data_IF_807557011545
#
_entry.id   IF_807557011545
#
_cell.length_a   1.000
_cell.length_b   1.000
_cell.length_c   1.000
_cell.angle_alpha   90.00
_cell.angle_beta   90.00
_cell.angle_gamma   90.00
#
_symmetry.space_group_name_H-M   'P 1'
#
loop_
_entity.id
_entity.type
_entity.pdbx_description
1 polymer ?
#
# COMPACT_ATOMS: atom_id res chain seq x y z
N UNK A 1 -6.98 -0.23 -7.96
CA UNK A 1 -6.09 0.37 -6.95
C UNK A 1 -5.18 1.45 -7.34
N UNK A 2 -5.84 2.84 -7.07
CA UNK A 2 -5.02 3.95 -7.19
C UNK A 2 -3.88 4.52 -6.48
N UNK A 3 -2.80 4.11 -6.31
CA UNK A 3 -1.59 4.62 -5.87
C UNK A 3 -1.25 6.26 -6.27
N UNK A 4 -1.50 7.38 -4.61
CA UNK A 4 -1.65 8.55 -5.15
C UNK A 4 -0.04 8.97 -4.33
N UNK A 5 1.10 9.44 -4.64
CA UNK A 5 1.95 10.24 -3.70
C UNK A 5 1.76 11.95 -4.01
N UNK A 6 1.01 12.42 -2.34
CA UNK A 6 1.28 14.25 -2.70
C UNK A 6 1.72 14.83 -1.28
N UNK A 7 2.32 15.47 -1.56
CA UNK A 7 2.65 16.34 -0.21
C UNK A 7 1.60 16.99 0.40
N UNK A 8 1.47 17.02 1.86
CA UNK A 8 0.48 17.57 2.90
C UNK A 8 1.03 18.42 4.22
N UNK A 9 0.48 19.41 4.28
CA UNK A 9 1.12 21.04 4.88
C UNK A 9 0.37 20.09 6.09
N UNK A 10 1.26 19.90 7.54
CA UNK A 10 0.84 20.02 8.48
C UNK A 10 1.11 20.85 9.59
N UNK A 11 0.35 21.40 11.16
CA UNK A 11 1.56 22.09 11.93
C UNK A 11 2.38 21.62 12.61
N UNK A 12 3.25 20.21 11.65
CA UNK A 12 4.10 20.27 12.21
C UNK A 12 4.98 20.45 11.01
N UNK A 13 4.67 21.26 10.19
CA UNK A 13 5.51 21.29 8.63
C UNK A 13 5.07 20.41 7.22
N UNK A 14 5.93 20.21 6.21
CA UNK A 14 5.42 19.59 5.16
C UNK A 14 5.61 18.21 4.96
N UNK A 15 4.74 17.68 4.93
CA UNK A 15 4.86 15.83 4.92
C UNK A 15 4.58 15.00 3.92
N UNK A 16 4.62 14.05 3.67
CA UNK A 16 4.38 13.11 2.12
C UNK A 16 3.35 12.00 2.85
N UNK A 17 2.04 12.35 1.51
CA UNK A 17 1.65 11.18 1.72
C UNK A 17 1.03 10.73 0.95
N UNK A 18 1.37 9.47 1.19
CA UNK A 18 0.99 8.09 0.08
C UNK A 18 -0.75 7.80 0.18
N UNK A 19 -1.64 7.85 -0.98
CA UNK A 19 -3.08 7.59 -0.62
C UNK A 19 -3.55 6.29 -1.55
N UNK A 20 -3.81 5.43 -1.01
CA UNK A 20 -4.12 3.64 -1.71
C UNK A 20 -5.85 4.04 -1.63
N UNK A 21 -6.34 4.50 -2.85
CA UNK A 21 -7.68 4.72 -2.58
C UNK A 21 -8.39 5.64 -1.25
N UNK A 22 -9.09 5.14 -0.27
CA UNK A 22 -9.68 5.89 0.68
C UNK A 22 -8.12 5.85 2.08
N UNK A 23 -7.46 4.98 1.77
CA UNK A 23 -6.57 4.89 2.59
C UNK A 23 -5.18 5.82 2.72
N UNK A 24 -4.86 6.81 3.73
CA UNK A 24 -3.93 7.43 3.11
C UNK A 24 -2.68 7.57 4.56
N UNK A 25 -1.77 7.04 4.51
CA UNK A 25 -0.38 7.16 5.15
C UNK A 25 0.66 8.37 4.56
N UNK A 26 1.03 9.01 5.86
CA UNK A 26 1.80 10.07 6.31
C UNK A 26 3.15 9.68 6.61
N UNK A 27 4.60 10.39 5.77
CA UNK A 27 5.30 10.43 6.04
C UNK A 27 6.40 11.29 6.27
N UNK A 28 7.85 11.40 6.73
CA UNK A 28 8.26 12.80 7.32
C UNK A 28 9.03 12.92 6.15
N UNK A 29 9.71 12.00 5.18
CA UNK A 29 10.47 12.21 3.71
C UNK A 29 9.92 11.75 2.75
N UNK A 30 10.27 12.48 1.24
CA UNK A 30 9.58 11.31 -0.02
C UNK A 30 10.42 10.32 -0.05
N UNK A 31 11.76 10.23 -0.06
CA UNK A 31 12.41 9.06 0.32
C UNK A 31 11.60 7.63 0.94
N UNK A 32 10.65 7.87 1.75
CA UNK A 32 10.32 7.14 2.73
C UNK A 32 8.90 6.57 2.32
N UNK A 33 8.50 7.73 1.18
CA UNK A 33 6.57 7.64 0.70
C UNK A 33 7.19 6.95 -0.31
N UNK A 34 7.74 7.56 -1.05
CA UNK A 34 8.52 6.24 -2.35
C UNK A 34 9.07 4.57 -2.07
N UNK A 35 9.73 4.65 -0.83
CA UNK A 35 10.22 3.43 -0.37
C UNK A 35 8.64 2.70 -0.18
N UNK A 36 7.98 2.97 0.62
CA UNK A 36 6.47 2.25 1.26
C UNK A 36 5.56 1.86 0.25
N UNK A 37 5.56 2.67 -1.09
CA UNK A 37 4.97 2.82 -2.76
C UNK A 37 5.84 1.53 -3.14
N UNK A 38 6.82 1.23 -3.81
CA UNK A 38 7.48 0.22 -3.92
C UNK A 38 7.07 -1.18 -3.38
N UNK A 39 7.29 -1.00 -1.78
CA UNK A 39 6.63 -2.41 -1.35
C UNK A 39 5.66 -2.50 -1.53
N UNK A 40 4.26 -1.87 -1.26
CA UNK A 40 3.47 -1.85 -1.83
C UNK A 40 2.66 -2.27 -3.11
N UNK A 41 3.07 -1.82 -3.96
CA UNK A 41 3.21 -2.23 -5.51
C UNK A 41 3.90 -3.33 -5.82
N UNK A 42 5.03 -3.95 -5.05
CA UNK A 42 5.52 -5.32 -5.24
C UNK A 42 4.53 -6.14 -4.79
N UNK A 43 4.03 -5.65 -3.13
CA UNK A 43 2.91 -6.99 -2.94
C UNK A 43 1.80 -7.06 -3.48
N UNK A 44 1.11 -5.47 -4.16
CA UNK A 44 -0.06 -5.92 -5.24
C UNK A 44 0.13 -6.84 -6.45
N UNK A 45 1.48 -6.79 -6.76
CA UNK A 45 2.06 -8.03 -7.98
C UNK A 45 2.23 -9.09 -7.43
N UNK A 46 2.56 -9.43 -6.61
CA UNK A 46 3.10 -10.67 -6.06
C UNK A 46 1.90 -11.56 -6.53
N UNK A 47 2.47 -12.52 -7.05
CA UNK A 47 1.44 -13.87 -7.41
C UNK A 47 0.89 -14.28 -6.20
N UNK A 48 -0.51 -13.93 -5.48
CA UNK A 48 -0.64 -14.63 -4.35
C UNK A 48 -1.72 -16.04 -4.75
N UNK A 49 -1.02 -17.02 -4.47
CA UNK A 49 -1.70 -18.29 -4.72
C UNK A 49 -2.67 -18.06 -3.70
N UNK A 50 -3.99 -18.83 -4.13
CA UNK A 50 -5.12 -18.71 -3.53
C UNK A 50 -4.90 -20.38 -2.71
N UNK A 51 -5.61 -20.11 -1.31
CA UNK A 51 -5.47 -21.82 -0.67
C UNK A 51 -6.20 -22.54 -1.62
N UNK A 52 -5.62 -23.53 -1.77
CA UNK A 52 -6.11 -24.86 -2.39
C UNK A 52 -7.28 -25.12 -1.51
N UNK A 53 -8.56 -25.20 -1.80
CA UNK A 53 -10.02 -25.23 -1.18
C UNK A 53 -9.77 -26.65 -0.42
N UNK A 54 -9.55 -27.78 0.68
CA UNK A 54 -9.55 -29.11 0.66
C UNK A 54 -10.80 -29.51 -0.22
N UNK A 55 -10.34 -30.26 -0.73
CA UNK A 55 -11.75 -31.18 -1.40
C UNK A 55 -12.57 -31.78 -0.34
N UNK A 56 -13.86 -31.56 -0.35
CA UNK A 56 -14.80 -32.00 0.45
C UNK A 56 -14.84 -32.81 0.42
N UNK A 57 -14.26 -34.15 0.94
CA UNK A 57 -14.84 -35.65 0.39
C UNK A 57 -15.91 -35.95 0.82
N UNK A 58 -16.74 -35.64 0.14
CA UNK A 58 -18.36 -36.24 0.57
C UNK A 58 -18.04 -37.90 0.57
N UNK A 59 -18.55 -38.34 1.86
CA UNK A 59 -18.92 -39.99 1.93
C UNK A 59 -19.87 -40.37 1.39
#
# INVERSE_FOLDING_TARGET
>A
MKIIVRTVMTPQGSRWQVCLDRHGVTFRSEAEAKQFVRTLENRLQAPHALPRQPESVAS
#
